data_IF_560226809909
#
_entry.id   IF_560226809909
#
_cell.length_a   1.000
_cell.length_b   1.000
_cell.length_c   1.000
_cell.angle_alpha   90.00
_cell.angle_beta   90.00
_cell.angle_gamma   90.00
#
_symmetry.space_group_name_H-M   'P 1'
#
loop_
_entity.id
_entity.type
_entity.pdbx_description
1 polymer ?
#
# COMPACT_ATOMS: atom_id res chain seq x y z
N UNK A 1 25.91 1.03 16.26
CA UNK A 1 25.54 -0.55 15.37
C UNK A 1 23.92 -0.64 15.73
N UNK A 2 23.45 0.36 15.54
CA UNK A 2 21.90 0.33 16.27
C UNK A 2 20.77 0.30 14.90
N UNK A 3 20.80 -0.27 13.57
CA UNK A 3 19.88 0.27 12.46
C UNK A 3 19.08 -1.12 12.14
N UNK A 4 18.00 -1.76 13.11
CA UNK A 4 16.99 -2.50 13.19
C UNK A 4 15.63 -1.65 13.89
N UNK A 5 14.50 -0.42 12.65
CA UNK A 5 13.52 0.11 13.59
C UNK A 5 12.73 -1.28 14.04
N UNK A 6 12.50 -0.77 15.33
CA UNK A 6 10.62 -1.59 15.62
C UNK A 6 9.90 -1.97 14.62
N UNK A 7 9.93 -2.86 14.23
CA UNK A 7 9.08 -3.52 13.56
C UNK A 7 7.66 -3.44 14.85
N UNK A 8 6.07 -2.60 14.34
CA UNK A 8 5.37 -2.47 15.81
C UNK A 8 4.22 -3.41 14.83
N UNK A 9 4.10 -4.54 15.38
CA UNK A 9 3.18 -5.43 15.17
C UNK A 9 1.71 -5.45 15.70
N UNK A 10 1.11 -5.42 14.44
CA UNK A 10 -0.55 -4.98 14.71
C UNK A 10 -1.00 -6.47 14.61
N UNK A 11 -2.14 -6.60 15.57
CA UNK A 11 -2.58 -8.05 15.49
C UNK A 11 -4.11 -7.36 15.07
N UNK A 12 -4.35 -7.22 13.47
CA UNK A 12 -5.49 -6.53 13.05
C UNK A 12 -6.90 -6.62 13.07
N UNK A 13 -7.33 -8.32 14.00
CA UNK A 13 -8.50 -8.60 13.80
C UNK A 13 -8.93 -8.95 15.12
N UNK A 14 -8.35 -9.09 16.36
CA UNK A 14 -8.66 -9.94 17.54
C UNK A 14 -9.46 -8.84 18.09
N UNK A 15 -9.69 -7.44 18.02
CA UNK A 15 -10.14 -5.97 18.13
C UNK A 15 -12.03 -6.63 17.86
N UNK A 16 -12.25 -7.46 16.73
CA UNK A 16 -13.73 -7.04 16.52
C UNK A 16 -14.39 -8.83 15.88
N UNK A 17 -13.95 -9.38 17.23
CA UNK A 17 -14.57 -10.86 17.77
C UNK A 17 -15.95 -10.32 18.84
N UNK A 18 -15.61 -9.00 19.15
CA UNK A 18 -17.00 -8.36 20.00
C UNK A 18 -18.59 -8.29 19.26
N UNK A 19 -17.94 -8.70 17.60
CA UNK A 19 -19.76 -8.33 17.24
C UNK A 19 -20.15 -9.86 16.35
N UNK A 20 -21.35 -10.00 16.99
CA UNK A 20 -22.03 -11.31 16.26
C UNK A 20 -21.51 -12.79 16.13
N UNK A 21 -20.42 -13.38 17.10
CA UNK A 21 -19.88 -14.39 16.93
C UNK A 21 -19.57 -14.38 18.52
N UNK A 22 -21.14 -15.43 19.35
CA UNK A 22 -20.41 -15.89 20.78
C UNK A 22 -19.35 -16.70 20.61
N UNK A 23 -18.38 -16.55 20.75
CA UNK A 23 -16.93 -16.84 21.21
C UNK A 23 -17.16 -15.87 22.77
N UNK A 24 -17.28 -17.01 23.53
CA UNK A 24 -17.05 -16.57 25.39
C UNK A 24 -15.88 -15.61 25.43
N UNK A 25 -15.49 -14.51 25.93
CA UNK A 25 -14.84 -13.23 25.69
C UNK A 25 -13.48 -13.68 26.24
N UNK A 26 -13.27 -14.67 27.27
CA UNK A 26 -12.26 -15.19 27.66
C UNK A 26 -11.44 -16.08 27.18
N UNK A 27 -12.21 -16.66 26.13
CA UNK A 27 -11.30 -17.64 25.03
C UNK A 27 -10.67 -17.00 24.34
N UNK A 28 -11.19 -15.44 24.11
CA UNK A 28 -10.78 -14.70 22.72
C UNK A 28 -9.26 -14.18 23.14
N UNK A 29 -9.45 -14.12 24.64
CA UNK A 29 -8.01 -13.68 25.03
C UNK A 29 -7.16 -14.50 25.19
N UNK A 30 -7.54 -15.52 25.78
CA UNK A 30 -6.56 -16.74 25.34
C UNK A 30 -5.87 -17.42 24.20
N UNK A 31 -6.48 -17.70 22.94
CA UNK A 31 -6.19 -17.78 21.61
C UNK A 31 -5.50 -16.56 21.42
N UNK A 32 -5.37 -15.27 21.69
CA UNK A 32 -4.75 -14.04 21.85
C UNK A 32 -3.25 -14.65 22.23
N UNK A 33 -3.38 -14.60 23.56
CA UNK A 33 -2.15 -14.66 24.20
C UNK A 33 -1.15 -15.79 23.55
N UNK A 34 -1.75 -16.63 23.25
CA UNK A 34 -0.90 -17.64 22.74
C UNK A 34 -0.82 -17.74 21.34
N UNK A 35 -1.21 -16.74 20.28
CA UNK A 35 -0.51 -16.85 19.00
C UNK A 35 0.69 -15.16 19.40
N UNK A 36 0.46 -14.64 20.23
CA UNK A 36 1.30 -13.65 20.76
C UNK A 36 2.49 -14.04 20.98
N UNK A 37 2.86 -15.34 21.63
CA UNK A 37 4.34 -16.10 22.09
C UNK A 37 4.70 -16.72 20.89
N UNK A 38 4.12 -16.22 20.03
CA UNK A 38 4.82 -16.86 18.65
C UNK A 38 5.12 -15.39 17.79
N UNK A 39 5.06 -14.54 18.42
CA UNK A 39 5.43 -13.12 17.70
C UNK A 39 6.98 -12.86 17.94
N UNK A 40 7.72 -12.54 16.60
CA UNK A 40 9.28 -12.54 16.55
C UNK A 40 9.70 -14.01 16.99
N UNK A 41 9.29 -14.86 17.24
CA UNK A 41 9.71 -16.46 17.55
C UNK A 41 10.16 -16.71 16.20
N UNK A 42 11.50 -17.48 16.58
CA UNK A 42 12.59 -17.83 15.17
C UNK A 42 11.97 -19.43 15.21
N UNK A 43 12.02 -19.91 14.20
CA UNK A 43 11.41 -21.40 13.11
C UNK A 43 13.28 -21.54 13.61
N UNK A 44 13.68 -22.90 13.67
CA UNK A 44 14.89 -23.62 13.65
C UNK A 44 15.62 -23.14 12.15
N UNK A 45 16.56 -23.10 11.61
CA UNK A 45 17.46 -22.81 10.35
C UNK A 45 16.52 -23.25 8.99
N UNK A 46 16.54 -24.80 9.17
CA UNK A 46 16.16 -25.79 8.99
C UNK A 46 14.55 -26.39 8.43
N UNK A 47 13.73 -25.71 9.15
CA UNK A 47 12.43 -25.35 9.28
C UNK A 47 11.78 -24.50 8.43
N UNK A 48 10.40 -25.22 7.56
CA UNK A 48 9.96 -24.04 6.84
C UNK A 48 9.00 -23.50 7.57
N UNK A 49 8.06 -23.74 8.94
CA UNK A 49 7.48 -23.32 9.98
C UNK A 49 7.79 -24.65 10.99
N UNK A 50 7.43 -23.70 12.34
CA UNK A 50 7.72 -23.87 13.45
C UNK A 50 5.97 -24.70 14.22
N UNK A 51 6.55 -25.81 14.41
CA UNK A 51 5.37 -27.02 14.61
C UNK A 51 4.25 -26.46 15.72
N UNK A 52 5.26 -25.92 17.13
CA UNK A 52 3.77 -25.40 17.67
C UNK A 52 3.45 -24.24 16.83
N UNK A 53 3.83 -23.79 15.93
CA UNK A 53 3.19 -22.23 15.81
C UNK A 53 1.94 -22.90 14.85
N UNK A 54 2.28 -24.09 13.65
CA UNK A 54 0.97 -24.23 13.40
C UNK A 54 0.08 -24.91 13.84
N UNK A 55 0.60 -25.64 15.27
CA UNK A 55 -0.56 -26.18 15.80
C UNK A 55 -1.30 -25.00 16.55
N UNK A 56 -0.20 -24.19 16.73
CA UNK A 56 -1.86 -23.22 17.82
C UNK A 56 -2.39 -22.44 16.40
N UNK A 57 -2.00 -22.36 15.10
CA UNK A 57 -2.93 -21.82 14.39
C UNK A 57 -3.86 -22.75 13.70
N UNK A 58 -3.59 -23.83 13.47
CA UNK A 58 -4.77 -25.04 13.21
C UNK A 58 -5.86 -24.98 14.49
N UNK A 59 -5.39 -25.07 15.66
CA UNK A 59 -6.54 -25.00 17.64
C UNK A 59 -6.99 -24.07 16.81
N UNK A 60 -6.72 -22.74 16.74
CA UNK A 60 -7.73 -21.49 16.38
C UNK A 60 -8.53 -21.62 15.13
N UNK A 61 -8.03 -21.70 14.16
CA UNK A 61 -8.63 -22.11 13.04
C UNK A 61 -10.20 -23.07 13.34
N UNK A 62 -9.97 -24.22 13.75
CA UNK A 62 -10.74 -25.57 14.05
C UNK A 62 -11.79 -24.72 15.04
N UNK A 63 -11.42 -24.53 16.27
CA UNK A 63 -12.39 -23.46 17.07
C UNK A 63 -13.37 -22.12 16.54
N UNK A 64 -13.03 -21.62 15.75
CA UNK A 64 -13.40 -20.10 15.45
C UNK A 64 -14.09 -20.42 14.21
N UNK A 65 -13.32 -21.45 13.10
CA UNK A 65 -13.45 -21.35 12.09
C UNK A 65 -13.23 -20.28 10.77
N UNK A 66 -12.15 -19.32 11.26
CA UNK A 66 -11.34 -18.44 11.29
C UNK A 66 -10.09 -18.65 10.31
N UNK A 67 -9.29 -18.20 9.11
CA UNK A 67 -8.64 -18.98 8.64
C UNK A 67 -7.17 -17.90 9.44
N UNK A 68 -5.95 -18.18 10.04
CA UNK A 68 -4.89 -18.00 10.23
C UNK A 68 -3.64 -18.02 9.41
N UNK A 69 -3.11 -16.53 9.73
CA UNK A 69 -2.21 -16.69 9.00
C UNK A 69 -1.01 -16.11 9.59
N UNK A 70 0.29 -16.77 9.04
CA UNK A 70 1.79 -16.02 9.26
C UNK A 70 2.86 -15.68 7.89
N UNK A 71 3.03 -14.60 8.21
CA UNK A 71 4.29 -14.28 7.48
C UNK A 71 5.60 -14.41 7.97
N UNK A 72 6.76 -15.31 7.50
CA UNK A 72 7.55 -15.69 8.01
C UNK A 72 8.88 -15.11 7.10
N UNK A 73 9.67 -14.45 7.48
CA UNK A 73 11.28 -14.08 6.36
C UNK A 73 11.91 -15.12 6.46
N UNK A 74 13.16 -15.01 5.53
CA UNK A 74 14.21 -16.03 4.65
C UNK A 74 15.02 -16.19 5.94
N UNK A 75 14.98 -15.75 7.35
CA UNK A 75 16.30 -15.88 8.66
C UNK A 75 15.16 -17.13 9.39
N UNK A 76 13.78 -17.14 9.26
CA UNK A 76 12.77 -18.46 10.44
C UNK A 76 12.23 -16.60 11.19
N UNK A 77 12.18 -15.47 11.36
CA UNK A 77 11.52 -14.96 11.78
C UNK A 77 9.66 -14.75 11.42
N UNK A 78 8.81 -15.15 12.43
CA UNK A 78 7.58 -14.87 12.24
C UNK A 78 7.43 -13.01 12.66
N UNK A 79 7.21 -12.33 11.34
CA UNK A 79 7.04 -10.97 10.88
C UNK A 79 5.81 -10.68 11.16
N UNK A 80 4.39 -11.48 11.31
CA UNK A 80 3.25 -11.01 11.43
C UNK A 80 2.24 -12.05 11.29
N UNK A 81 1.35 -11.99 12.52
CA UNK A 81 0.15 -12.69 12.68
C UNK A 81 -1.13 -12.54 12.41
N UNK A 82 -2.15 -13.27 11.59
CA UNK A 82 -3.30 -12.35 11.13
C UNK A 82 -4.79 -13.30 11.48
N UNK A 83 -5.22 -12.97 11.62
CA UNK A 83 -6.74 -13.96 11.81
C UNK A 83 -7.81 -13.10 10.83
N UNK A 84 -8.65 -14.44 9.59
CA UNK A 84 -9.41 -13.71 8.56
C UNK A 84 -10.70 -14.40 8.50
N UNK A 85 -12.29 -13.55 8.27
CA UNK A 85 -13.32 -14.18 8.06
C UNK A 85 -13.08 -15.58 6.99
N UNK A 86 -12.53 -14.93 5.58
CA UNK A 86 -12.64 -15.63 4.37
C UNK A 86 -11.76 -15.21 3.29
N UNK A 87 -11.40 -16.25 2.49
CA UNK A 87 -10.96 -15.81 1.25
C UNK A 87 -9.42 -14.68 1.37
N UNK A 88 -9.91 -13.36 1.29
CA UNK A 88 -8.85 -12.35 1.39
C UNK A 88 -7.99 -12.62 2.88
N UNK A 89 -7.04 -12.10 2.15
CA UNK A 89 -5.72 -11.97 3.33
C UNK A 89 -5.74 -10.65 3.15
N UNK A 90 -6.23 -9.26 4.20
CA UNK A 90 -5.74 -8.12 3.81
C UNK A 90 -4.41 -7.48 4.24
N UNK A 91 -3.37 -7.83 3.19
CA UNK A 91 -2.11 -7.29 3.62
C UNK A 91 -1.78 -5.86 3.39
N UNK A 92 -2.15 -4.97 2.58
CA UNK A 92 -2.39 -3.58 2.75
C UNK A 92 -1.59 -2.88 3.51
N UNK A 93 -1.16 -3.31 5.04
CA UNK A 93 -0.41 -2.50 5.85
C UNK A 93 1.00 -3.11 6.10
N UNK A 94 1.20 -4.09 5.57
CA UNK A 94 2.50 -4.83 5.60
C UNK A 94 3.85 -4.22 4.53
N UNK A 95 4.92 -4.21 4.71
CA UNK A 95 6.15 -3.90 3.86
C UNK A 95 6.26 -5.47 3.27
N UNK A 96 5.80 -5.60 2.37
CA UNK A 96 5.57 -6.74 1.84
C UNK A 96 6.21 -6.85 0.58
N UNK A 97 7.30 -7.92 0.25
CA UNK A 97 8.05 -8.19 -0.49
C UNK A 97 8.87 -10.00 -0.90
N UNK A 98 9.70 -9.77 -1.93
CA UNK A 98 10.85 -10.98 -2.10
C UNK A 98 11.03 -11.19 -0.41
N UNK A 99 11.66 -12.50 -0.67
CA UNK A 99 12.04 -12.76 1.20
C UNK A 99 10.81 -13.08 1.96
N UNK A 100 9.46 -13.14 2.02
CA UNK A 100 8.45 -13.27 2.99
C UNK A 100 8.05 -14.40 2.48
N UNK A 101 7.78 -15.51 3.39
CA UNK A 101 6.71 -16.95 3.23
C UNK A 101 5.35 -16.69 4.03
N UNK A 102 4.38 -16.79 3.19
CA UNK A 102 3.21 -17.00 3.78
C UNK A 102 2.33 -18.49 4.08
N UNK A 103 1.50 -18.55 4.63
CA UNK A 103 1.58 -20.04 5.56
C UNK A 103 0.48 -19.41 6.30
N UNK A 104 -1.11 -20.09 5.49
CA UNK A 104 -2.20 -20.02 6.36
C UNK A 104 -3.01 -21.00 6.25
N UNK A 105 -3.52 -21.25 7.49
CA UNK A 105 -4.66 -22.35 7.63
C UNK A 105 -5.92 -22.02 7.04
N UNK A 106 -6.70 -23.26 6.41
CA UNK A 106 -8.15 -23.72 6.11
C UNK A 106 -9.02 -23.82 6.69
N UNK A 107 -10.37 -23.95 7.31
CA UNK A 107 -11.23 -24.67 7.48
C UNK A 107 -11.64 -25.75 6.52
N UNK A 108 -11.95 -26.77 7.07
CA UNK A 108 -12.64 -27.89 6.37
C UNK A 108 -11.80 -28.73 5.38
N UNK A 109 -11.02 -28.91 5.54
CA UNK A 109 -9.63 -30.19 5.01
C UNK A 109 -9.53 -29.84 3.13
N UNK A 110 -9.76 -28.23 2.98
CA UNK A 110 -9.53 -28.24 1.60
C UNK A 110 -8.48 -27.08 1.42
N UNK A 111 -7.14 -27.54 1.58
CA UNK A 111 -6.06 -26.91 1.11
C UNK A 111 -5.88 -26.46 0.06
N UNK A 112 -6.05 -26.63 -1.12
CA UNK A 112 -5.63 -26.32 -2.78
C UNK A 112 -5.87 -25.10 -2.61
N UNK A 113 -4.69 -24.66 -3.06
CA UNK A 113 -4.76 -22.90 -3.61
C UNK A 113 -5.22 -22.47 -4.71
N UNK A 114 -6.07 -21.48 -3.98
CA UNK A 114 -7.72 -20.57 -4.86
C UNK A 114 -6.66 -19.64 -5.79
N UNK A 115 -7.56 -19.39 -6.71
CA UNK A 115 -7.04 -17.67 -7.79
C UNK A 115 -6.81 -16.97 -6.76
N UNK A 116 -7.55 -16.40 -5.53
CA UNK A 116 -7.09 -15.06 -4.56
C UNK A 116 -5.54 -15.71 -4.17
N UNK A 117 -5.15 -17.26 -3.51
CA UNK A 117 -3.64 -17.23 -2.92
C UNK A 117 -2.61 -17.12 -4.67
N UNK A 118 -3.22 -17.88 -5.79
CA UNK A 118 -2.08 -17.38 -6.75
C UNK A 118 -2.03 -16.03 -7.10
N UNK A 119 -3.18 -15.10 -7.04
CA UNK A 119 -2.97 -13.89 -7.28
C UNK A 119 -2.17 -13.28 -6.25
N UNK A 120 -1.87 -13.79 -4.93
CA UNK A 120 -1.63 -12.87 -3.60
C UNK A 120 0.27 -13.01 -3.64
N UNK A 121 0.22 -14.37 -4.07
CA UNK A 121 1.69 -14.86 -4.31
C UNK A 121 2.49 -13.88 -5.54
N UNK A 122 1.46 -14.11 -6.42
CA UNK A 122 2.31 -12.77 -8.01
C UNK A 122 2.27 -11.49 -7.29
N UNK A 123 1.12 -11.12 -6.96
CA UNK A 123 0.96 -9.49 -6.64
C UNK A 123 2.00 -8.72 -5.01
N UNK A 124 2.47 -9.78 -4.56
CA UNK A 124 2.98 -9.07 -3.05
C UNK A 124 4.78 -10.07 -3.37
N UNK A 125 4.95 -10.52 -4.54
CA UNK A 125 6.45 -11.34 -4.71
C UNK A 125 6.64 -12.35 -3.65
N UNK A 126 5.71 -12.83 -2.79
CA UNK A 126 6.50 -13.82 -1.88
C UNK A 126 7.11 -14.88 -2.59
N UNK A 127 8.38 -15.34 -1.58
CA UNK A 127 9.02 -16.74 -1.93
C UNK A 127 8.04 -18.16 -1.80
N UNK A 128 7.22 -18.02 -1.19
CA UNK A 128 5.71 -18.38 -1.63
C UNK A 128 4.72 -18.66 -0.75
N UNK A 129 3.48 -19.43 -1.13
CA UNK A 129 2.14 -18.93 -0.55
C UNK A 129 1.96 -20.97 -0.21
N UNK A 130 1.62 -21.05 1.31
CA UNK A 130 1.23 -22.14 1.65
C UNK A 130 -0.01 -22.04 2.64
N UNK A 131 -1.34 -23.31 2.22
CA UNK A 131 -2.57 -23.46 2.33
C UNK A 131 -2.25 -24.64 3.28
N UNK A 132 -2.52 -24.33 4.52
CA UNK A 132 -2.88 -26.24 5.87
C UNK A 132 -4.11 -26.12 6.00
N UNK A 133 -4.60 -27.27 5.27
CA UNK A 133 -6.07 -27.84 5.42
C UNK A 133 -6.16 -27.97 7.08
N UNK A 134 -7.32 -27.98 7.47
CA UNK A 134 -7.48 -28.27 9.25
C UNK A 134 -9.16 -29.03 9.24
N UNK A 135 -8.75 -29.87 10.30
CA UNK A 135 -10.00 -31.00 10.40
C UNK A 135 -9.83 -30.58 12.52
N UNK A 136 -10.71 -31.75 12.74
CA UNK A 136 -11.13 -31.65 14.06
C UNK A 136 -10.08 -32.38 14.52
N UNK A 137 -9.41 -33.24 13.54
CA UNK A 137 -8.35 -34.07 14.21
C UNK A 137 -6.95 -32.94 14.22
N UNK A 138 -6.91 -31.72 13.73
CA UNK A 138 -5.54 -30.81 13.53
C UNK A 138 -5.79 -31.09 12.26
N UNK A 139 -4.07 -30.75 11.45
CA UNK A 139 -3.77 -30.16 10.77
C UNK A 139 -4.03 -31.58 9.46
N UNK A 140 -4.09 -31.20 8.35
CA UNK A 140 -4.56 -32.43 7.35
C UNK A 140 -3.06 -32.12 6.32
N UNK A 141 -3.51 -31.89 5.18
CA UNK A 141 -2.64 -31.58 4.12
C UNK A 141 -2.42 -30.04 3.65
N UNK A 142 -1.24 -30.23 2.71
CA UNK A 142 -0.93 -28.35 2.90
C UNK A 142 -0.35 -28.24 0.96
N UNK A 143 -1.42 -27.57 0.85
CA UNK A 143 -0.49 -27.06 -0.34
C UNK A 143 0.77 -25.53 -0.51
N UNK A 144 1.61 -25.90 -1.48
CA UNK A 144 2.44 -25.28 -1.15
C UNK A 144 2.78 -24.19 -2.93
N UNK A 145 2.13 -23.03 -3.14
CA UNK A 145 2.91 -22.58 -4.43
C UNK A 145 3.72 -21.62 -4.52
N UNK A 146 4.95 -21.84 -5.45
CA UNK A 146 6.03 -21.29 -5.78
C UNK A 146 6.27 -20.72 -7.18
N UNK A 147 6.49 -19.30 -7.34
CA UNK A 147 6.64 -19.00 -8.31
C UNK A 147 8.07 -19.56 -8.97
N UNK A 148 7.80 -20.31 -9.89
CA UNK A 148 8.84 -20.22 -11.32
C UNK A 148 8.47 -20.01 -12.50
N UNK A 149 10.12 -18.68 -12.99
CA UNK A 149 8.87 -17.85 -14.27
C UNK A 149 7.97 -17.08 -13.93
N UNK A 150 6.72 -17.27 -14.80
CA UNK A 150 5.45 -17.28 -14.80
C UNK A 150 4.43 -18.27 -14.35
N UNK A 151 5.09 -19.06 -14.29
CA UNK A 151 4.30 -20.05 -13.56
C UNK A 151 4.23 -20.40 -12.17
N UNK A 152 3.36 -20.85 -11.65
CA UNK A 152 3.09 -21.36 -10.32
C UNK A 152 2.84 -23.05 -9.78
N UNK A 153 4.32 -23.34 -9.68
CA UNK A 153 4.70 -24.53 -9.18
C UNK A 153 4.02 -25.40 -7.82
N UNK A 154 3.19 -26.46 -7.84
CA UNK A 154 2.57 -26.13 -6.73
C UNK A 154 3.00 -27.69 -6.13
N UNK A 155 3.62 -28.09 -5.49
CA UNK A 155 3.73 -29.12 -4.06
C UNK A 155 2.66 -29.28 -3.15
N UNK A 156 2.34 -30.28 -3.57
CA UNK A 156 1.14 -31.36 -2.34
C UNK A 156 2.14 -32.16 -1.49
N UNK A 157 1.56 -31.91 -0.40
CA UNK A 157 1.97 -32.41 1.07
C UNK A 157 0.61 -33.30 1.67
N UNK A 158 0.61 -34.39 1.35
CA UNK A 158 -0.77 -35.24 1.78
C UNK A 158 -0.76 -34.87 2.88
N UNK A 159 0.18 -34.77 4.37
CA UNK A 159 0.42 -34.43 5.52
C UNK A 159 1.14 -33.63 6.13
N UNK A 160 0.87 -32.14 6.31
CA UNK A 160 1.05 -30.69 6.82
C UNK A 160 1.94 -31.27 8.37
N UNK A 161 2.12 -31.91 9.08
CA UNK A 161 2.69 -32.39 10.18
C UNK A 161 4.26 -33.12 9.37
N UNK A 162 4.41 -33.30 8.11
CA UNK A 162 5.33 -33.55 7.56
C UNK A 162 6.63 -31.94 6.65
N UNK A 163 5.58 -31.38 6.39
CA UNK A 163 6.36 -30.17 5.90
C UNK A 163 7.27 -29.61 5.68
N UNK A 164 8.12 -30.07 7.08
CA UNK A 164 9.19 -29.72 6.80
C UNK A 164 10.40 -30.39 6.16
N UNK A 165 10.01 -31.76 5.86
CA UNK A 165 10.74 -32.76 5.54
C UNK A 165 10.65 -32.81 3.99
N UNK A 166 9.75 -31.73 3.33
CA UNK A 166 9.80 -32.11 1.67
C UNK A 166 10.68 -30.93 1.51
N UNK A 167 11.99 -30.67 1.97
CA UNK A 167 13.13 -29.68 1.41
C UNK A 167 12.89 -28.56 0.27
N UNK A 168 11.61 -27.98 1.18
CA UNK A 168 10.74 -26.57 0.48
C UNK A 168 11.30 -25.37 0.70
N UNK A 169 12.50 -25.63 1.48
CA UNK A 169 13.52 -24.02 1.88
C UNK A 169 14.31 -24.41 1.08
N UNK A 170 14.87 -25.57 -0.25
CA UNK A 170 16.27 -26.10 -0.97
C UNK A 170 15.14 -25.26 -2.24
N UNK A 171 14.20 -25.94 -2.05
CA UNK A 171 13.16 -25.07 -3.94
C UNK A 171 13.54 -24.12 -3.68
N UNK A 172 12.85 -23.08 -2.49
CA UNK A 172 12.49 -21.94 -2.83
C UNK A 172 13.81 -21.35 -2.94
N UNK A 173 15.36 -21.40 -2.79
CA UNK A 173 16.46 -20.79 -2.79
C UNK A 173 16.95 -21.58 -4.66
N UNK A 174 16.40 -22.89 -4.74
CA UNK A 174 16.49 -22.83 -6.48
C UNK A 174 16.12 -22.11 -6.98
N UNK A 175 14.64 -22.15 -7.12
CA UNK A 175 13.78 -22.05 -7.95
C UNK A 175 14.09 -19.83 -7.97
N UNK A 176 14.25 -19.58 -6.83
CA UNK A 176 14.97 -17.94 -6.66
C UNK A 176 16.07 -17.82 -7.52
N UNK A 177 16.77 -18.78 -7.86
CA UNK A 177 18.50 -19.08 -8.29
C UNK A 177 18.35 -19.17 -9.78
N UNK A 178 16.87 -19.90 -10.26
CA UNK A 178 17.12 -20.00 -11.72
C UNK A 178 15.81 -19.06 -12.03
N UNK A 179 15.13 -18.11 -11.40
CA UNK A 179 14.33 -16.89 -11.85
C UNK A 179 15.51 -15.94 -11.49
N UNK A 180 16.52 -15.92 -11.26
CA UNK A 180 17.52 -15.71 -11.58
C UNK A 180 18.87 -15.43 -12.56
N UNK A 181 18.64 -16.23 -13.32
CA UNK A 181 19.03 -16.88 -14.40
C UNK A 181 18.41 -16.45 -16.09
N UNK A 182 17.50 -16.35 -15.70
CA UNK A 182 16.90 -15.96 -16.89
C UNK A 182 16.77 -14.06 -16.69
N UNK A 183 17.19 -13.83 -15.68
CA UNK A 183 17.24 -12.20 -15.43
C UNK A 183 18.21 -11.59 -16.10
N UNK A 184 19.43 -12.39 -16.78
CA UNK A 184 20.58 -11.42 -17.38
C UNK A 184 20.38 -11.08 -18.52
N UNK A 185 19.00 -11.04 -19.13
CA UNK A 185 18.17 -9.97 -19.63
C UNK A 185 16.84 -9.29 -19.62
N UNK A 186 16.48 -9.79 -18.15
CA UNK A 186 15.02 -9.03 -18.05
C UNK A 186 15.08 -8.30 -16.16
N UNK A 187 15.46 -7.17 -16.19
CA UNK A 187 14.85 -6.37 -15.06
C UNK A 187 13.91 -6.58 -14.35
N UNK A 188 13.65 -6.49 -13.04
CA UNK A 188 12.65 -6.91 -12.50
C UNK A 188 10.85 -6.34 -12.85
N UNK A 189 10.41 -7.14 -13.56
CA UNK A 189 9.08 -6.82 -13.71
C UNK A 189 8.24 -6.56 -12.55
N UNK A 190 8.36 -5.75 -11.91
CA UNK A 190 6.89 -5.21 -11.46
C UNK A 190 6.09 -4.89 -12.72
N UNK A 191 4.68 -5.53 -13.13
CA UNK A 191 4.37 -5.90 -14.17
C UNK A 191 3.89 -3.78 -13.93
N UNK A 192 4.44 -3.43 -15.18
CA UNK A 192 4.19 -1.62 -14.47
C UNK A 192 2.31 -1.55 -14.21
N UNK A 193 1.76 -1.17 -13.76
CA UNK A 193 0.41 -1.05 -13.64
C UNK A 193 0.04 -0.15 -14.87
N UNK A 194 -0.88 -0.31 -15.43
CA UNK A 194 -1.63 -0.25 -16.74
C UNK A 194 -2.15 0.92 -16.39
N UNK A 195 -2.60 2.07 -16.91
CA UNK A 195 -4.21 3.35 -16.41
C UNK A 195 -4.56 3.58 -17.75
N UNK A 196 -5.75 3.71 -17.79
CA UNK A 196 -6.40 5.06 -18.63
C UNK A 196 -6.61 5.94 -17.99
N UNK A 197 -6.06 7.23 -18.58
CA UNK A 197 -6.18 8.22 -18.10
C UNK A 197 -7.57 9.18 -18.38
N UNK A 198 -8.43 9.98 -17.60
CA UNK A 198 -9.92 10.03 -17.98
C UNK A 198 -10.30 11.78 -16.82
N UNK A 199 -10.04 12.47 -18.28
CA UNK A 199 -10.53 14.12 -18.30
C UNK A 199 -12.16 14.52 -18.35
N UNK A 200 -12.73 15.47 -17.24
CA UNK A 200 -14.22 16.04 -17.87
C UNK A 200 -13.87 17.18 -17.53
N UNK A 201 -13.78 17.63 -19.33
CA UNK A 201 -13.22 19.07 -18.91
C UNK A 201 -14.61 20.36 -18.66
N UNK A 202 -14.51 21.23 -17.72
CA UNK A 202 -15.55 21.22 -17.36
C UNK A 202 -15.09 23.24 -17.77
N UNK A 203 -15.94 24.01 -18.22
CA UNK A 203 -16.16 25.00 -18.40
C UNK A 203 -14.68 25.79 -18.50
N UNK A 204 -14.07 25.13 -18.76
CA UNK A 204 -12.31 25.60 -19.06
C UNK A 204 -12.17 25.90 -20.58
N UNK A 205 -11.35 27.02 -21.55
CA UNK A 205 -10.89 26.84 -22.57
C UNK A 205 -9.41 26.65 -22.28
N UNK A 206 -8.81 25.26 -21.51
CA UNK A 206 -7.61 25.52 -20.99
C UNK A 206 -7.12 24.23 -22.13
N UNK A 207 -6.16 24.03 -22.57
CA UNK A 207 -5.71 22.98 -23.43
C UNK A 207 -5.66 21.66 -22.96
N UNK A 208 -6.71 21.02 -22.90
CA UNK A 208 -6.74 19.60 -22.57
C UNK A 208 -5.67 18.70 -22.62
N UNK A 209 -5.14 19.38 -24.15
CA UNK A 209 -3.77 18.22 -23.90
C UNK A 209 -2.47 18.70 -23.42
N UNK A 210 -2.60 20.08 -22.72
CA UNK A 210 -1.13 20.21 -21.98
C UNK A 210 -1.75 19.45 -20.38
N UNK A 211 -2.88 19.74 -19.99
CA UNK A 211 -3.12 19.02 -18.94
C UNK A 211 -3.45 17.33 -19.18
N UNK A 212 -4.13 16.83 -19.44
CA UNK A 212 -3.43 15.38 -20.14
C UNK A 212 -1.75 14.81 -19.84
N UNK A 213 -1.20 15.65 -20.81
CA UNK A 213 0.06 15.30 -21.04
C UNK A 213 0.74 15.47 -19.83
N UNK A 214 0.51 16.58 -18.87
CA UNK A 214 0.81 16.77 -17.31
C UNK A 214 -0.09 15.86 -16.53
N UNK A 215 -0.75 15.24 -16.59
CA UNK A 215 -1.38 13.77 -15.69
C UNK A 215 -0.51 13.09 -16.24
N UNK A 216 -0.08 12.60 -17.19
CA UNK A 216 0.79 11.19 -17.97
C UNK A 216 1.91 11.60 -17.02
N UNK A 217 2.55 12.96 -17.19
CA UNK A 217 3.71 13.32 -16.67
C UNK A 217 4.13 12.55 -15.09
N UNK A 218 2.88 12.90 -14.59
CA UNK A 218 2.57 12.32 -12.67
C UNK A 218 2.63 10.71 -13.11
N UNK A 219 1.55 10.39 -13.63
CA UNK A 219 1.39 8.51 -14.01
C UNK A 219 2.99 7.74 -14.18
N UNK A 220 3.50 8.71 -15.50
CA UNK A 220 4.69 7.60 -15.29
C UNK A 220 5.95 8.32 -14.35
N UNK A 221 5.61 9.14 -13.27
CA UNK A 221 6.53 9.38 -12.25
C UNK A 221 6.28 8.47 -11.39
N UNK A 222 5.41 8.42 -11.23
CA UNK A 222 4.47 7.30 -10.40
C UNK A 222 4.44 5.67 -10.83
N UNK A 223 5.68 5.21 -12.19
CA UNK A 223 5.38 4.12 -12.23
C UNK A 223 4.56 3.86 -12.78
N UNK A 224 3.50 4.10 -13.28
CA UNK A 224 2.55 3.77 -14.64
C UNK A 224 2.33 3.86 -15.85
N UNK A 225 1.95 2.59 -16.22
CA UNK A 225 2.00 2.76 -17.83
C UNK A 225 0.43 3.64 -18.69
N UNK A 226 0.24 4.53 -19.14
CA UNK A 226 -0.15 4.85 -19.24
C UNK A 226 -0.91 4.11 -20.87
N UNK A 227 -1.93 3.56 -20.91
CA UNK A 227 -2.09 2.71 -22.18
C UNK A 227 -3.28 3.20 -22.74
N UNK A 228 -4.11 4.39 -22.40
CA UNK A 228 -4.85 5.32 -23.33
C UNK A 228 -5.21 6.69 -22.27
N UNK A 229 -6.46 7.52 -23.46
CA UNK A 229 -6.51 8.78 -22.99
C UNK A 229 -7.69 8.79 -23.33
N UNK A 230 -8.39 9.19 -22.22
CA UNK A 230 -9.71 9.74 -23.16
C UNK A 230 -10.23 10.43 -22.08
N UNK A 231 -11.01 12.16 -23.05
CA UNK A 231 -11.75 13.20 -22.50
C UNK A 231 -13.14 13.11 -22.82
N UNK A 232 -13.65 13.43 -22.12
CA UNK A 232 -15.16 14.72 -22.34
C UNK A 232 -15.71 15.58 -21.98
N UNK A 233 -16.03 16.60 -22.96
CA UNK A 233 -16.28 18.38 -22.65
C UNK A 233 -17.58 18.15 -21.92
N UNK A 234 -17.94 18.93 -21.12
CA UNK A 234 -19.66 18.98 -20.64
C UNK A 234 -19.21 20.38 -19.41
N UNK A 235 -20.93 21.20 -19.67
CA UNK A 235 -20.92 21.98 -19.33
C UNK A 235 -20.68 21.75 -17.84
N UNK A 236 -21.33 20.88 -17.40
CA UNK A 236 -21.17 20.79 -15.95
C UNK A 236 -21.01 18.97 -15.06
N UNK A 237 -19.98 18.60 -14.41
CA UNK A 237 -20.08 17.35 -13.77
C UNK A 237 -20.96 16.54 -14.12
N UNK A 238 -21.30 15.29 -13.88
CA UNK A 238 -22.17 14.30 -13.39
C UNK A 238 -22.36 13.86 -12.48
N UNK A 239 -22.94 14.16 -11.58
CA UNK A 239 -23.50 14.03 -10.24
C UNK A 239 -22.77 12.52 -9.68
N UNK A 240 -22.87 11.80 -10.62
CA UNK A 240 -22.35 10.27 -10.61
C UNK A 240 -21.16 9.75 -10.39
N UNK A 241 -20.68 10.16 -11.65
CA UNK A 241 -19.71 9.47 -12.35
C UNK A 241 -18.72 10.89 -12.96
N UNK A 242 -18.77 12.26 -12.71
CA UNK A 242 -18.14 13.22 -13.27
C UNK A 242 -18.43 13.40 -14.54
N UNK A 243 -18.22 11.99 -15.35
CA UNK A 243 -18.46 11.69 -17.09
C UNK A 243 -20.06 11.23 -17.31
N UNK A 244 -20.64 11.43 -18.81
CA UNK A 244 -21.81 10.89 -18.88
C UNK A 244 -21.96 9.06 -19.20
N UNK A 245 -22.81 8.52 -18.92
CA UNK A 245 -23.11 7.11 -18.89
C UNK A 245 -22.62 6.22 -20.08
N UNK A 246 -22.88 7.26 -21.25
CA UNK A 246 -21.71 6.61 -22.81
C UNK A 246 -20.72 6.70 -22.64
N UNK A 247 -20.00 7.30 -22.12
CA UNK A 247 -18.67 7.93 -21.85
C UNK A 247 -18.06 6.68 -20.97
N UNK A 248 -18.43 6.27 -19.53
CA UNK A 248 -18.69 5.53 -18.80
C UNK A 248 -18.54 3.83 -19.65
N UNK A 249 -19.23 3.70 -19.97
CA UNK A 249 -19.28 2.45 -21.42
C UNK A 249 -18.58 2.49 -22.41
N UNK A 250 -17.87 3.31 -22.75
CA UNK A 250 -16.72 3.41 -23.57
C UNK A 250 -15.53 3.03 -22.47
N UNK A 251 -15.44 4.50 -21.44
CA UNK A 251 -13.85 3.53 -20.61
C UNK A 251 -13.84 2.19 -20.01
N UNK A 252 -15.24 1.72 -19.87
CA UNK A 252 -15.06 -0.24 -19.50
C UNK A 252 -14.62 -1.26 -20.55
N UNK A 253 -15.50 -0.36 -21.61
CA UNK A 253 -14.64 -1.28 -23.18
C UNK A 253 -13.08 -1.03 -23.24
N UNK A 254 -13.11 -0.08 -23.04
CA UNK A 254 -11.37 0.75 -22.87
C UNK A 254 -10.43 -0.05 -21.90
N UNK A 255 -10.88 -0.01 -20.78
CA UNK A 255 -10.43 -1.22 -19.78
C UNK A 255 -9.77 -2.58 -19.83
N UNK A 256 -10.90 -2.79 -20.76
CA UNK A 256 -10.93 -4.54 -21.11
C UNK A 256 -10.17 -4.96 -22.14
N UNK A 257 -10.10 -3.84 -22.83
CA UNK A 257 -9.03 -4.38 -24.27
C UNK A 257 -7.65 -4.00 -24.05
N UNK A 258 -7.81 -2.85 -23.30
CA UNK A 258 -6.18 -2.28 -22.72
C UNK A 258 -5.90 -2.77 -21.70
N UNK A 259 -6.39 -3.83 -21.43
CA UNK A 259 -6.17 -4.86 -20.43
C UNK A 259 -5.73 -3.54 -19.10
N UNK A 260 -6.40 -2.34 -18.43
CA UNK A 260 -5.97 -1.73 -18.04
C UNK A 260 -6.34 -1.72 -16.54
N UNK A 261 -5.01 -2.05 -15.28
CA UNK A 261 -5.35 -2.03 -13.71
C UNK A 261 -6.00 -1.27 -13.23
N UNK A 262 -6.42 0.36 -13.68
CA UNK A 262 -7.14 0.85 -13.04
C UNK A 262 -7.21 2.08 -13.80
N UNK A 263 -7.82 3.16 -12.93
CA UNK A 263 -8.42 4.26 -13.88
C UNK A 263 -7.85 5.63 -13.50
N UNK A 264 -7.26 7.11 -14.18
CA UNK A 264 -6.65 8.26 -13.18
C UNK A 264 -7.44 9.06 -13.69
N UNK A 265 -8.31 10.39 -13.16
CA UNK A 265 -9.41 10.77 -13.14
C UNK A 265 -8.28 12.14 -12.94
N UNK A 266 -8.43 12.82 -14.03
CA UNK A 266 -7.96 14.30 -13.80
C UNK A 266 -8.36 15.22 -12.38
N UNK A 267 -9.99 15.14 -12.60
CA UNK A 267 -11.23 15.49 -12.04
C UNK A 267 -10.96 15.46 -10.59
N UNK A 268 -10.87 16.35 -9.19
CA UNK A 268 -11.39 15.20 -7.75
C UNK A 268 -12.39 14.54 -8.02
N UNK A 269 -12.18 13.81 -7.29
CA UNK A 269 -13.14 12.80 -7.00
C UNK A 269 -13.97 12.74 -5.66
N UNK A 270 -15.07 12.46 -5.24
CA UNK A 270 -15.17 12.49 -3.71
C UNK A 270 -15.49 10.76 -3.86
N UNK A 271 -15.61 10.08 -2.03
CA UNK A 271 -15.79 9.04 -2.11
C UNK A 271 -17.02 8.12 -3.12
N UNK A 272 -18.02 8.66 -2.83
CA UNK A 272 -19.48 8.07 -3.44
C UNK A 272 -19.16 7.98 -5.05
N UNK A 273 -18.31 9.16 -5.38
CA UNK A 273 -17.82 9.15 -7.32
C UNK A 273 -16.77 7.78 -6.71
N UNK A 274 -15.71 8.00 -6.36
CA UNK A 274 -14.85 6.75 -7.06
C UNK A 274 -15.45 5.05 -6.73
N UNK A 275 -16.29 4.83 -5.60
CA UNK A 275 -17.18 3.83 -5.34
C UNK A 275 -18.00 3.51 -6.78
N UNK A 276 -18.70 4.41 -6.99
CA UNK A 276 -20.15 4.20 -7.86
C UNK A 276 -19.04 3.65 -9.24
N UNK A 277 -17.52 4.47 -10.09
CA UNK A 277 -16.95 4.31 -10.99
C UNK A 277 -16.27 2.90 -10.47
N UNK A 278 -15.73 2.17 -9.45
CA UNK A 278 -14.96 1.29 -9.13
C UNK A 278 -16.20 0.58 -9.40
N UNK A 279 -17.18 0.33 -8.82
CA UNK A 279 -17.88 -0.38 -9.45
C UNK A 279 -18.84 -0.38 -10.97
N UNK A 280 -18.82 0.71 -11.13
CA UNK A 280 -19.22 0.30 -12.81
C UNK A 280 -18.09 -0.10 -13.58
N UNK A 281 -16.66 0.20 -13.42
CA UNK A 281 -15.55 -0.21 -14.54
C UNK A 281 -14.74 -1.63 -13.83
N UNK A 282 -15.27 -1.95 -12.59
CA UNK A 282 -14.31 -3.33 -11.90
C UNK A 282 -13.02 -3.01 -11.85
N UNK A 283 -12.54 -1.85 -11.94
CA UNK A 283 -10.61 -1.65 -11.45
C UNK A 283 -10.57 -0.29 -10.52
N UNK A 284 -9.28 -0.51 -10.19
CA UNK A 284 -9.29 0.58 -8.98
C UNK A 284 -9.26 2.34 -9.46
N UNK A 285 -10.10 3.32 -9.16
CA UNK A 285 -10.72 4.58 -9.69
C UNK A 285 -9.50 5.73 -8.93
N UNK A 286 -8.71 6.15 -9.06
CA UNK A 286 -8.07 7.48 -7.79
C UNK A 286 -8.03 8.69 -8.90
N UNK A 287 -7.89 9.71 -8.07
CA UNK A 287 -7.62 10.99 -9.15
C UNK A 287 -6.26 11.33 -8.67
N UNK A 288 -5.94 13.00 -9.24
CA UNK A 288 -4.99 13.61 -9.31
C UNK A 288 -4.09 13.91 -7.94
N UNK A 289 -5.21 14.38 -7.05
CA UNK A 289 -4.94 14.27 -5.61
C UNK A 289 -4.52 13.12 -5.26
N UNK A 290 -4.93 12.17 -5.21
CA UNK A 290 -4.49 10.82 -4.67
C UNK A 290 -2.79 10.43 -5.77
N UNK A 291 -2.97 10.59 -6.74
CA UNK A 291 -2.01 10.28 -7.42
C UNK A 291 -0.27 10.89 -7.02
N UNK A 292 -0.78 12.31 -6.81
CA UNK A 292 0.37 13.27 -6.50
C UNK A 292 0.77 12.76 -5.27
N UNK A 293 -0.07 12.49 -4.49
CA UNK A 293 0.27 11.98 -2.73
C UNK A 293 1.04 10.45 -3.14
N UNK A 294 0.80 9.43 -3.97
CA UNK A 294 1.24 8.53 -3.76
C UNK A 294 2.85 8.85 -4.77
N UNK A 295 3.16 9.83 -5.41
CA UNK A 295 4.41 10.20 -6.02
C UNK A 295 5.29 10.53 -4.92
N UNK A 296 4.43 11.70 -3.65
CA UNK A 296 5.08 12.37 -2.69
C UNK A 296 5.69 10.81 -1.90
N UNK A 297 4.66 10.19 -1.41
CA UNK A 297 4.94 8.65 -0.66
C UNK A 297 6.46 7.90 -0.80
N UNK A 298 6.32 7.85 -2.10
CA UNK A 298 7.75 7.35 -3.21
C UNK A 298 8.99 7.97 -2.97
N UNK A 299 8.93 9.56 -2.92
CA UNK A 299 9.84 10.11 -3.05
C UNK A 299 10.37 10.65 -1.64
N UNK A 300 9.42 10.72 -0.73
CA UNK A 300 9.66 11.29 0.82
C UNK A 300 10.75 10.03 1.78
N UNK A 301 11.87 10.41 1.65
CA UNK A 301 13.21 10.20 2.21
C UNK A 301 13.23 10.65 3.70
N UNK A 302 13.22 11.58 4.18
CA UNK A 302 13.30 11.97 5.25
C UNK A 302 11.92 11.66 7.12
N UNK A 303 12.35 11.43 7.51
CA UNK A 303 10.98 10.97 8.40
C UNK A 303 10.25 12.20 8.63
N UNK A 304 10.33 13.20 8.29
CA UNK A 304 9.47 14.58 8.81
C UNK A 304 8.66 14.77 7.14
N UNK A 305 9.24 14.30 6.15
CA UNK A 305 8.80 14.01 4.80
C UNK A 305 7.87 12.83 4.60
N UNK A 306 7.98 11.84 5.22
CA UNK A 306 7.12 10.68 5.43
C UNK A 306 5.57 11.18 6.74
N UNK A 307 6.23 11.49 7.62
CA UNK A 307 4.92 12.12 8.11
C UNK A 307 4.02 12.95 7.97
N UNK A 308 4.82 14.00 6.99
CA UNK A 308 3.92 14.82 6.06
C UNK A 308 2.89 14.21 4.97
N UNK A 309 3.55 13.16 4.26
CA UNK A 309 2.23 12.82 3.10
C UNK A 309 1.71 11.49 3.53
N UNK A 310 1.81 10.95 4.92
CA UNK A 310 0.86 10.39 5.40
C UNK A 310 -0.13 10.76 5.80
N UNK A 311 0.06 12.13 6.75
CA UNK A 311 -0.91 13.04 7.20
C UNK A 311 -1.84 13.46 5.82
N UNK A 312 -0.84 14.04 5.06
CA UNK A 312 -2.06 14.15 3.90
C UNK A 312 -3.10 13.24 2.98
N UNK A 313 -2.54 11.45 3.00
CA UNK A 313 -2.88 10.43 2.81
C UNK A 313 -4.41 10.50 3.39
N UNK A 314 -3.88 10.29 4.61
CA UNK A 314 -5.34 10.35 6.19
C UNK A 314 -6.42 11.46 5.40
N UNK A 315 -5.71 12.54 5.52
CA UNK A 315 -7.03 13.79 5.33
C UNK A 315 -7.67 13.66 4.28
N UNK A 316 -6.88 13.76 3.15
CA UNK A 316 -7.61 12.75 1.91
C UNK A 316 -8.65 11.91 1.66
N UNK A 317 -8.25 10.77 2.29
CA UNK A 317 -8.86 9.64 2.41
C UNK A 317 -10.33 9.36 3.39
N UNK A 318 -10.40 10.42 4.51
CA UNK A 318 -10.91 10.45 5.73
C UNK A 318 -12.46 11.06 5.04
N UNK A 319 -12.74 12.11 4.41
CA UNK A 319 -14.51 12.36 3.71
C UNK A 319 -14.38 11.42 2.38
N UNK A 320 -13.55 10.31 2.15
CA UNK A 320 -13.88 9.23 1.03
C UNK A 320 -14.42 8.51 1.98
N UNK A 321 -14.09 7.77 2.99
CA UNK A 321 -14.87 7.02 3.74
C UNK A 321 -16.17 7.14 4.32
N UNK A 322 -16.29 8.03 4.61
CA UNK A 322 -17.79 8.45 4.48
C UNK A 322 -19.01 8.10 3.52
N UNK A 323 -18.82 8.38 2.46
CA UNK A 323 -19.38 8.21 1.37
C UNK A 323 -19.46 6.23 0.81
N UNK A 324 -18.73 5.67 1.85
CA UNK A 324 -19.38 3.88 1.71
C UNK A 324 -20.06 3.31 2.84
N UNK A 325 -20.93 4.47 3.31
CA UNK A 325 -21.92 4.26 4.22
C UNK A 325 -23.11 3.51 3.56
N UNK A 326 -23.13 4.08 2.17
CA UNK A 326 -24.71 3.64 1.44
C UNK A 326 -24.64 1.81 1.11
N UNK A 327 -23.67 1.17 0.41
CA UNK A 327 -23.65 -0.20 0.45
C UNK A 327 -23.39 -1.15 1.39
N UNK A 328 -23.41 -0.81 2.69
CA UNK A 328 -23.33 -1.72 3.69
C UNK A 328 -24.73 -1.39 4.61
N UNK A 329 -25.57 -1.04 4.65
CA UNK A 329 -26.61 -0.56 5.22
C UNK A 329 -27.62 -1.28 4.63
N UNK A 330 -28.03 -1.83 3.96
CA UNK A 330 -28.91 -2.41 3.33
C UNK A 330 -29.13 -3.93 3.34
N UNK A 331 -28.40 -4.82 4.16
CA UNK A 331 -28.72 -6.13 4.71
C UNK A 331 -29.66 -6.23 5.73
N UNK A 332 -29.71 -4.67 6.61
CA UNK A 332 -30.27 -5.01 8.05
C UNK A 332 -31.86 -4.32 7.76
N UNK A 333 -32.61 -4.88 7.32
CA UNK A 333 -34.32 -4.41 7.27
C UNK A 333 -34.74 -5.36 8.17
N UNK A 334 -34.49 -4.59 9.70
CA UNK A 334 -34.85 -4.96 11.02
C UNK A 334 -35.63 -3.62 12.06
N UNK A 335 -36.88 -3.47 11.60
CA UNK A 335 -37.63 -2.23 12.63
C UNK A 335 -36.89 -2.41 13.74
N UNK A 336 -36.53 -1.77 14.69
CA UNK A 336 -36.53 -1.85 16.13
C UNK A 336 -35.28 -1.87 16.58
N UNK A 337 -34.03 -1.18 16.66
CA UNK A 337 -32.80 -1.40 16.89
C UNK A 337 -32.01 -0.25 17.49
N UNK A 338 -33.21 0.65 18.10
CA UNK A 338 -32.24 1.77 18.78
C UNK A 338 -31.98 1.76 20.05
N UNK A 339 -30.19 1.27 20.00
CA UNK A 339 -29.35 1.10 21.22
C UNK A 339 -28.22 2.02 20.67
N UNK A 340 -27.11 2.33 21.42
CA UNK A 340 -26.35 3.79 21.77
C UNK A 340 -25.23 2.82 20.80
N UNK A 341 -24.92 2.04 19.86
CA UNK A 341 -23.86 1.26 19.68
C UNK A 341 -23.29 2.03 18.42
N UNK A 342 -21.98 2.56 18.85
CA UNK A 342 -21.01 3.14 17.42
C UNK A 342 -21.27 2.53 16.11
N UNK A 343 -21.64 2.68 14.66
CA UNK A 343 -21.36 2.06 13.62
C UNK A 343 -20.00 1.63 13.40
N UNK A 344 -19.87 0.68 12.95
CA UNK A 344 -18.24 -0.21 12.32
C UNK A 344 -17.44 1.31 11.23
N UNK A 345 -18.75 1.79 10.94
CA UNK A 345 -17.77 3.12 10.07
C UNK A 345 -17.50 4.65 10.65
N UNK A 346 -18.78 4.40 11.92
CA UNK A 346 -18.23 5.72 13.19
C UNK A 346 -16.52 5.10 13.75
N UNK A 347 -16.48 3.67 14.02
CA UNK A 347 -15.47 3.23 14.74
C UNK A 347 -14.11 3.48 13.64
N UNK A 348 -14.31 2.79 12.35
CA UNK A 348 -13.07 3.35 11.67
C UNK A 348 -12.95 4.70 11.55
N UNK A 349 -13.88 5.92 11.21
CA UNK A 349 -13.41 7.61 11.29
C UNK A 349 -12.78 7.39 12.55
N UNK A 350 -12.88 7.01 13.39
CA UNK A 350 -12.29 7.51 14.99
C UNK A 350 -10.83 6.66 14.70
N UNK A 351 -10.54 5.82 14.37
CA UNK A 351 -9.35 5.09 14.05
C UNK A 351 -8.36 6.59 13.20
N UNK A 352 -9.15 6.45 12.58
CA UNK A 352 -8.40 7.38 11.41
C UNK A 352 -8.16 8.69 11.62
N UNK A 353 -9.02 9.29 12.54
CA UNK A 353 -9.20 10.74 13.46
C UNK A 353 -7.81 10.64 14.21
N UNK A 354 -7.57 9.63 15.10
CA UNK A 354 -6.84 9.56 16.19
C UNK A 354 -5.31 9.69 15.63
N UNK A 355 -5.26 8.58 14.92
CA UNK A 355 -4.38 8.75 13.71
C UNK A 355 -3.93 9.97 13.20
N UNK A 356 -4.67 10.92 12.58
CA UNK A 356 -4.18 11.97 12.13
C UNK A 356 -3.89 13.16 13.44
N UNK A 357 -4.26 12.88 14.74
CA UNK A 357 -4.26 13.43 15.62
C UNK A 357 -2.63 13.47 16.02
N UNK A 358 -2.53 11.82 16.36
CA UNK A 358 -0.75 11.46 16.63
C UNK A 358 -0.19 12.36 15.61
N UNK A 359 -0.29 11.92 14.45
CA UNK A 359 0.74 12.32 13.15
C UNK A 359 0.85 13.90 13.48
N UNK A 360 -0.34 14.94 13.47
CA UNK A 360 -0.08 16.02 13.94
C UNK A 360 0.64 16.61 15.58
N UNK A 361 0.49 15.67 16.44
CA UNK A 361 1.89 16.22 17.59
C UNK A 361 3.11 15.54 17.26
N UNK A 362 3.39 14.80 16.25
CA UNK A 362 4.25 14.52 15.83
C UNK A 362 5.34 15.24 15.05
N UNK A 363 4.49 15.92 14.15
CA UNK A 363 4.86 16.99 13.18
C UNK A 363 4.83 18.30 14.45
N UNK A 364 4.17 19.06 15.03
CA UNK A 364 4.93 19.21 15.88
C UNK A 364 5.93 19.83 16.62
N UNK A 365 6.29 18.32 17.02
CA UNK A 365 7.50 18.03 17.58
C UNK A 365 9.29 18.63 16.77
N UNK A 366 8.96 18.21 15.60
CA UNK A 366 9.68 18.20 14.57
C UNK A 366 9.87 19.91 14.08
N UNK A 367 8.51 20.26 14.43
CA UNK A 367 8.59 22.08 14.01
C UNK A 367 9.32 22.77 14.61
N UNK A 368 9.47 22.14 16.41
CA UNK A 368 10.09 22.81 17.32
C UNK A 368 11.29 22.65 17.15
N UNK A 369 11.68 21.53 16.58
CA UNK A 369 13.49 21.29 16.41
C UNK A 369 13.75 21.88 15.25
N UNK A 370 13.00 22.31 14.12
CA UNK A 370 13.39 22.92 13.01
C UNK A 370 13.57 24.42 13.47
N UNK A 371 12.85 24.73 14.49
CA UNK A 371 12.60 27.06 15.10
C UNK A 371 14.02 26.76 15.40
N UNK A 372 14.31 25.84 16.60
CA UNK A 372 15.83 26.01 17.32
C UNK A 372 16.75 25.67 16.08
N UNK A 373 16.77 25.26 15.31
CA UNK A 373 17.87 24.88 14.14
C UNK A 373 17.84 26.25 13.15
N UNK A 374 17.11 26.92 12.77
CA UNK A 374 16.54 27.91 12.30
C UNK A 374 17.33 29.22 13.12
N UNK A 375 16.87 29.06 14.80
CA UNK A 375 17.13 30.30 15.25
C UNK A 375 18.83 30.31 15.36
N UNK A 376 19.56 29.07 15.69
CA UNK A 376 20.84 28.93 15.58
C UNK A 376 21.73 29.47 13.60
N UNK A 377 20.99 29.18 12.87
CA UNK A 377 21.37 30.12 11.48
C UNK A 377 20.99 31.40 11.26
N UNK A 378 20.31 32.42 11.90
CA UNK A 378 20.17 32.74 12.36
C UNK A 378 21.43 33.95 13.12
N UNK A 379 21.84 33.11 14.03
CA UNK A 379 22.99 33.64 14.87
C UNK A 379 24.10 33.53 13.68
N UNK A 380 24.21 32.78 12.79
CA UNK A 380 25.88 32.94 11.56
C UNK A 380 25.51 34.13 10.59
N UNK A 381 24.34 34.73 10.36
CA UNK A 381 24.53 36.06 9.49
C UNK A 381 24.22 35.35 7.84
N UNK A 382 24.05 34.41 7.97
CA UNK A 382 24.26 34.17 6.23
C UNK A 382 22.94 34.41 5.93
N UNK A 383 22.49 34.76 4.47
CA UNK A 383 21.76 35.00 3.88
C UNK A 383 20.73 33.33 3.06
N UNK A 384 19.75 33.27 3.12
CA UNK A 384 18.83 32.13 2.67
C UNK A 384 18.32 32.60 1.47
N UNK A 385 18.28 32.18 -0.17
CA UNK A 385 17.86 32.35 -1.00
C UNK A 385 17.04 30.78 -1.75
N UNK A 386 15.87 31.08 -1.82
CA UNK A 386 15.19 29.72 -2.37
C UNK A 386 14.80 29.77 -4.13
N UNK A 387 14.93 29.03 -4.42
CA UNK A 387 14.85 28.48 -6.24
C UNK A 387 13.31 28.12 -6.29
N UNK A 388 11.97 28.55 -6.57
CA UNK A 388 10.98 28.33 -6.91
C UNK A 388 10.43 28.07 -8.61
N UNK A 389 9.36 27.54 -9.05
CA UNK A 389 9.15 27.19 -10.62
C UNK A 389 8.03 25.92 -10.20
N UNK A 390 7.80 25.84 -11.87
CA UNK A 390 7.02 24.79 -12.05
C UNK A 390 8.13 23.15 -11.82
N UNK A 391 7.57 22.10 -11.68
CA UNK A 391 8.14 20.57 -11.52
C UNK A 391 8.69 20.65 -12.68
N UNK A 392 9.89 20.18 -13.35
CA UNK A 392 10.77 20.16 -14.56
C UNK A 392 10.89 21.54 -15.26
N UNK A 393 10.95 22.61 -14.33
CA UNK A 393 11.42 23.71 -15.18
C UNK A 393 13.32 24.12 -14.93
N UNK A 394 13.70 22.57 -14.69
CA UNK A 394 15.63 22.88 -14.33
C UNK A 394 15.72 23.33 -13.06
N UNK A 395 14.87 23.78 -11.98
CA UNK A 395 15.64 24.23 -10.83
C UNK A 395 16.52 23.17 -10.00
N UNK A 396 16.45 21.96 -9.42
CA UNK A 396 17.47 21.07 -9.34
C UNK A 396 18.62 20.89 -10.56
N UNK A 397 18.36 21.23 -11.83
CA UNK A 397 19.87 21.50 -12.04
C UNK A 397 20.44 23.01 -11.99
N UNK A 398 19.57 23.55 -12.36
CA UNK A 398 20.27 25.24 -12.04
C UNK A 398 21.10 25.00 -10.91
N UNK A 399 20.56 24.77 -9.20
CA UNK A 399 21.02 24.41 -8.08
C UNK A 399 22.48 23.65 -8.42
N UNK A 400 22.42 22.62 -9.07
CA UNK A 400 23.76 21.66 -9.15
C UNK A 400 24.49 22.71 -9.82
N UNK A 401 24.43 22.73 -10.90
CA UNK A 401 25.39 24.10 -11.76
C UNK A 401 25.81 25.07 -10.99
N UNK A 402 25.02 25.53 -9.87
CA UNK A 402 25.09 27.01 -9.42
C UNK A 402 26.37 26.34 -7.76
N UNK A 403 26.16 24.88 -7.37
CA UNK A 403 26.52 24.62 -6.59
C UNK A 403 27.76 23.82 -6.69
N UNK A 404 28.16 22.93 -7.73
CA UNK A 404 28.67 22.43 -8.47
C UNK A 404 28.35 21.10 -7.78
N UNK A 405 27.66 20.31 -7.65
CA UNK A 405 27.29 19.27 -6.94
C UNK A 405 26.30 18.27 -8.01
N UNK A 406 26.32 17.24 -7.73
CA UNK A 406 25.38 15.68 -8.16
C UNK A 406 24.22 15.73 -7.48
N UNK A 407 23.51 16.24 -7.33
CA UNK A 407 21.84 16.01 -6.92
C UNK A 407 21.04 15.42 -8.04
N UNK A 408 20.08 14.64 -7.27
CA UNK A 408 19.24 13.88 -8.27
C UNK A 408 18.56 15.15 -8.85
N UNK A 409 18.58 14.80 -9.99
CA UNK A 409 18.28 15.77 -11.30
C UNK A 409 17.36 15.02 -12.09
N UNK A 410 16.18 14.53 -13.02
CA UNK A 410 15.48 13.89 -13.59
C UNK A 410 14.49 14.08 -14.68
N UNK A 411 13.98 14.19 -16.08
CA UNK A 411 12.82 14.49 -16.33
C UNK A 411 11.57 13.94 -16.17
N UNK A 412 11.48 13.87 -14.58
CA UNK A 412 10.58 13.62 -13.82
C UNK A 412 9.54 14.52 -12.99
N UNK A 413 8.55 14.68 -12.40
CA UNK A 413 7.36 15.52 -11.73
C UNK A 413 7.85 15.02 -10.09
N UNK A 414 8.32 16.03 -9.81
CA UNK A 414 8.44 16.09 -7.99
C UNK A 414 10.04 15.02 -8.01
N UNK A 415 10.65 15.40 -8.98
CA UNK A 415 12.11 14.81 -8.68
C UNK A 415 12.68 15.11 -7.04
N UNK A 416 12.07 16.51 -6.51
CA UNK A 416 12.67 16.86 -5.07
C UNK A 416 11.16 17.63 -4.06
N UNK A 417 11.33 16.48 -2.85
CA UNK A 417 10.38 16.31 -2.01
C UNK A 417 10.96 17.05 -1.10
N UNK A 418 11.55 16.64 -0.66
CA UNK A 418 12.62 17.14 0.69
C UNK A 418 13.54 18.58 0.25
N UNK A 419 13.10 19.59 0.94
CA UNK A 419 14.05 20.74 0.76
C UNK A 419 15.36 20.48 0.75
N UNK A 420 16.67 20.74 -0.22
CA UNK A 420 17.92 20.57 0.21
C UNK A 420 18.16 22.28 0.01
N UNK A 421 19.07 22.13 0.90
CA UNK A 421 19.93 23.72 1.78
C UNK A 421 21.32 23.37 1.21
N UNK A 422 21.99 24.08 0.57
CA UNK A 422 23.54 24.00 0.35
C UNK A 422 24.30 25.76 0.39
N UNK A 423 25.53 25.65 0.76
CA UNK A 423 25.95 26.79 1.42
C UNK A 423 26.50 26.94 -0.62
N UNK A 424 26.47 28.30 -1.19
CA UNK A 424 26.88 28.72 -2.27
C UNK A 424 27.92 30.35 -1.86
N UNK A 425 29.30 30.18 -2.70
CA UNK A 425 29.90 31.65 -2.41
C UNK A 425 29.39 32.24 -3.31
N UNK A 426 28.95 33.24 -3.28
CA UNK A 426 28.40 34.40 -4.30
C UNK A 426 29.80 35.54 -4.80
N UNK A 427 30.52 35.79 -3.79
CA UNK A 427 32.11 36.32 -4.02
C UNK A 427 32.58 36.22 -2.85
N UNK A 428 33.74 36.45 -2.49
CA UNK A 428 34.71 35.92 -2.03
C UNK A 428 34.90 36.07 -0.64
N UNK A 429 33.91 37.27 -0.20
CA UNK A 429 33.44 36.99 1.30
C UNK A 429 32.11 37.29 1.59
N UNK A 430 30.88 36.83 0.66
CA UNK A 430 29.50 36.67 0.94
C UNK A 430 29.16 35.13 0.56
N UNK A 431 28.89 34.03 1.65
CA UNK A 431 28.44 33.38 1.97
C UNK A 431 26.73 33.21 2.27
N UNK A 432 25.76 32.28 1.23
CA UNK A 432 24.65 32.10 0.96
C UNK A 432 24.38 30.74 1.52
N UNK A 433 22.80 30.51 1.50
CA UNK A 433 21.94 29.00 1.89
C UNK A 433 20.97 29.33 0.27
N UNK A 434 21.31 28.46 -0.16
CA UNK A 434 20.43 28.14 -1.18
C UNK A 434 19.59 27.08 -1.17
N UNK A 435 18.80 27.49 -1.56
CA UNK A 435 17.36 26.25 -1.16
C UNK A 435 17.03 25.33 -2.28
N UNK A 436 16.71 24.33 -2.67
CA UNK A 436 15.77 23.71 -3.65
C UNK A 436 14.27 23.51 -2.75
N UNK A 437 13.39 24.16 -4.13
CA UNK A 437 12.14 23.73 -3.12
C UNK A 437 11.23 22.62 -3.78
N UNK A 438 10.36 22.20 -3.52
CA UNK A 438 8.91 21.52 -4.13
C UNK A 438 8.59 22.45 -5.68
N UNK A 439 8.62 21.70 -6.40
CA UNK A 439 8.03 22.20 -7.70
C UNK A 439 6.71 22.56 -7.63
N UNK A 440 5.96 24.09 -8.26
CA UNK A 440 4.32 23.53 -8.11
C UNK A 440 4.02 22.59 -9.35
N UNK A 441 2.93 22.78 -9.71
CA UNK A 441 2.51 21.90 -10.83
C UNK A 441 0.93 22.95 -11.10
N UNK A 442 -0.11 22.85 -12.31
CA UNK A 442 -0.95 23.47 -12.48
C UNK A 442 -2.23 22.89 -12.05
N UNK A 443 -3.05 23.85 -12.12
CA UNK A 443 -4.32 23.39 -10.95
C UNK A 443 -5.40 24.01 -12.22
#
# INVERSE_FOLDING_TARGET
>A
MDKLGKLTIRCHYLYKLGGDMKIEFDFSQQLKDCLMEYEDKRCSKDDFVDMGLLKVMAQITHRTSLQVGALIDRKGVVVSLFVSDKDYIDLAEINTGKGLRLIHTVPNENSQLTNLDKATLKKYGFDCICAVGVSVNGVTDANVGMLVGKEINITNIPNALYINKYGLLEKIDQYSKDNNKDDNSFDATTQQQRAILVMAEIEKDDDVTVDLKELEGLANTAGIKVVNKIWQKRSKPDPKYVIGEGKLEEIARAVKLDEADMVIFDNQLNGSKINNLELALGVKVIDRSMLILDIFAMRAKTSEGKLQVELAQLKNSLPRLAGLSGTEGRFGGGVGMRGPGETKLELNKRVVMDKILKLEKQLKNVKTTREVNRQNRRYSKKKTVAIVGYTNSGKSTLMNLLTREKLYAKDELFATLDTTTRNLWLDKNTEILLVDTVGFINN
#
